data_IF_887849535657
#
_entry.id   IF_887849535657
#
_cell.length_a   1.000
_cell.length_b   1.000
_cell.length_c   1.000
_cell.angle_alpha   90.00
_cell.angle_beta   90.00
_cell.angle_gamma   90.00
#
_symmetry.space_group_name_H-M   'P 1'
#
loop_
_entity.id
_entity.type
_entity.pdbx_description
1 polymer ?
#
# COMPACT_ATOMS: atom_id res chain seq x y z
N UNK A 1 34.73 17.81 6.67
CA UNK A 1 34.18 17.41 5.28
C UNK A 1 32.46 17.28 5.46
N UNK A 2 31.98 18.97 5.33
CA UNK A 2 30.71 18.40 6.06
C UNK A 2 29.53 18.16 5.13
N UNK A 3 29.31 16.70 5.22
CA UNK A 3 28.09 15.82 4.86
C UNK A 3 26.82 16.77 4.24
N UNK A 4 26.36 16.99 2.66
CA UNK A 4 25.42 17.83 1.88
C UNK A 4 24.75 16.59 2.08
N UNK A 5 23.89 16.69 3.07
CA UNK A 5 22.22 15.93 2.56
C UNK A 5 21.78 16.35 1.86
N UNK A 6 21.24 15.62 0.37
CA UNK A 6 20.80 16.68 -0.74
C UNK A 6 19.64 16.71 -0.53
N UNK A 7 18.59 18.02 -0.42
CA UNK A 7 17.65 17.92 0.06
C UNK A 7 16.47 16.87 -0.40
N UNK A 8 15.61 16.22 0.48
CA UNK A 8 14.69 15.54 -0.35
C UNK A 8 13.85 15.96 -1.10
N UNK A 9 13.21 15.60 -2.03
CA UNK A 9 12.96 15.54 -3.21
C UNK A 9 11.60 16.06 -2.77
N UNK A 10 10.89 16.99 -3.53
CA UNK A 10 9.44 17.86 -3.47
C UNK A 10 8.40 16.19 -3.43
N UNK A 11 7.57 16.68 -2.50
CA UNK A 11 6.38 15.50 -2.37
C UNK A 11 6.01 15.39 -3.47
N UNK A 12 5.55 14.57 -3.74
CA UNK A 12 4.76 13.68 -5.37
C UNK A 12 3.20 13.82 -5.22
N UNK A 13 2.89 14.62 -6.27
CA UNK A 13 1.91 15.65 -5.98
C UNK A 13 1.06 14.30 -7.01
N UNK A 14 1.43 13.43 -7.80
CA UNK A 14 0.33 12.28 -8.29
C UNK A 14 0.27 10.95 -6.94
N UNK A 15 -0.56 10.34 -7.24
CA UNK A 15 -0.48 8.80 -6.75
C UNK A 15 0.44 8.22 -7.62
N UNK A 16 0.90 7.72 -8.38
CA UNK A 16 1.45 7.00 -9.38
C UNK A 16 3.07 7.57 -9.06
N UNK A 17 3.13 8.50 -8.82
CA UNK A 17 4.76 9.46 -8.58
C UNK A 17 5.10 9.01 -7.69
N UNK A 18 4.10 9.04 -6.35
CA UNK A 18 4.27 8.70 -4.94
C UNK A 18 4.63 7.09 -4.81
N UNK A 19 4.13 5.95 -5.85
CA UNK A 19 4.32 4.91 -5.57
C UNK A 19 5.51 4.24 -6.44
N UNK A 20 6.21 5.18 -7.60
CA UNK A 20 7.23 5.25 -8.06
C UNK A 20 8.22 5.41 -7.13
N UNK A 21 8.41 6.21 -6.44
CA UNK A 21 9.29 7.11 -5.06
C UNK A 21 9.49 5.51 -4.01
N UNK A 22 7.70 5.06 -3.73
CA UNK A 22 8.44 4.42 -3.01
C UNK A 22 8.69 3.08 -3.36
N UNK A 23 8.70 2.84 -4.50
CA UNK A 23 9.04 1.37 -4.80
C UNK A 23 10.85 1.76 -5.28
N UNK A 24 10.67 2.51 -5.44
CA UNK A 24 12.70 3.04 -5.65
C UNK A 24 13.21 3.02 -4.29
N UNK A 25 12.53 3.81 -3.63
CA UNK A 25 12.90 3.59 -2.00
C UNK A 25 13.15 2.39 -1.59
N UNK A 26 12.29 0.90 -1.91
CA UNK A 26 12.07 -0.37 -1.09
C UNK A 26 13.13 -1.21 -2.48
N UNK A 27 13.50 -0.66 -3.32
CA UNK A 27 14.36 -1.32 -3.95
C UNK A 27 15.98 -0.94 -3.56
N UNK A 28 16.10 -0.03 -3.31
CA UNK A 28 17.14 0.71 -2.49
C UNK A 28 18.06 0.03 -1.66
N UNK A 29 16.71 -0.11 -0.74
CA UNK A 29 17.37 -0.82 0.35
C UNK A 29 16.98 -2.39 0.72
N UNK A 30 17.25 -3.40 -0.24
CA UNK A 30 16.78 -4.08 -0.14
C UNK A 30 18.27 -5.61 -0.19
N UNK A 31 18.06 -6.54 0.52
CA UNK A 31 19.00 -7.15 0.18
C UNK A 31 18.95 -8.75 -0.71
N UNK A 32 17.86 -8.50 -1.21
CA UNK A 32 17.16 -9.80 -1.72
C UNK A 32 17.17 -9.73 -3.19
N UNK A 33 16.99 -10.59 -4.02
CA UNK A 33 16.74 -10.39 -5.60
C UNK A 33 15.10 -10.47 -6.16
N UNK A 34 15.03 -10.12 -6.83
CA UNK A 34 14.21 -9.49 -8.29
C UNK A 34 12.74 -10.20 -7.69
N UNK A 35 12.98 -11.65 -8.01
CA UNK A 35 11.41 -12.62 -7.67
C UNK A 35 11.46 -12.58 -6.24
N UNK A 36 12.34 -12.78 -5.20
CA UNK A 36 11.83 -12.98 -4.07
C UNK A 36 11.24 -11.81 -3.26
N UNK A 37 11.70 -10.67 -4.02
CA UNK A 37 11.58 -9.39 -3.18
C UNK A 37 9.97 -8.98 -4.01
N UNK A 38 9.34 -9.54 -5.11
CA UNK A 38 8.22 -9.65 -5.52
C UNK A 38 7.33 -10.33 -4.70
N UNK A 39 7.75 -11.56 -4.10
CA UNK A 39 6.64 -12.38 -3.50
C UNK A 39 6.62 -11.99 -1.91
N UNK A 40 7.77 -11.09 -1.48
CA UNK A 40 7.45 -10.63 0.07
C UNK A 40 6.26 -9.40 -0.28
N UNK A 41 6.55 -8.57 -1.53
CA UNK A 41 5.66 -7.93 -1.92
C UNK A 41 4.02 -8.00 -1.27
N UNK A 42 3.95 -9.34 -2.59
CA UNK A 42 2.53 -9.71 -2.22
C UNK A 42 2.26 -10.72 -1.12
N UNK A 43 3.30 -11.03 -0.22
CA UNK A 43 2.61 -11.65 1.18
C UNK A 43 2.22 -10.26 2.04
N UNK A 44 3.42 -9.33 1.81
CA UNK A 44 2.75 -7.85 2.90
C UNK A 44 1.38 -7.80 3.13
N UNK A 45 0.63 -7.93 1.58
CA UNK A 45 -0.71 -7.60 1.98
C UNK A 45 -1.37 -8.56 3.10
N UNK A 46 -1.24 -9.65 3.23
CA UNK A 46 -1.89 -10.90 3.94
C UNK A 46 -1.49 -10.14 5.65
N UNK A 47 -0.28 -9.10 5.99
CA UNK A 47 0.00 -8.71 7.11
C UNK A 47 -0.90 -6.99 7.15
N UNK A 48 -1.19 -6.49 6.31
CA UNK A 48 -1.91 -5.57 6.14
C UNK A 48 -3.45 -5.27 6.32
N UNK A 49 -4.21 -6.78 5.64
CA UNK A 49 -5.49 -7.13 6.06
C UNK A 49 -5.64 -7.67 7.17
N UNK A 50 -4.38 -8.57 8.18
CA UNK A 50 -4.72 -8.48 9.48
C UNK A 50 -4.73 -7.24 10.46
N UNK A 51 -3.68 -6.47 10.29
CA UNK A 51 -3.79 -4.64 10.72
C UNK A 51 -5.39 -4.21 10.68
N UNK A 52 -5.70 -4.28 9.14
CA UNK A 52 -7.27 -4.07 9.13
C UNK A 52 -8.07 -4.94 10.13
N UNK A 53 -8.00 -5.78 10.52
CA UNK A 53 -8.86 -7.28 11.33
C UNK A 53 -8.54 -6.85 12.81
N UNK A 54 -7.48 -5.91 12.98
CA UNK A 54 -6.87 -6.04 14.11
C UNK A 54 -7.55 -4.56 14.47
N UNK A 55 -7.35 -3.62 13.34
CA UNK A 55 -8.25 -2.34 14.31
C UNK A 55 -9.48 -1.91 14.32
N UNK A 56 -10.16 -3.07 13.26
CA UNK A 56 -11.62 -3.29 13.27
C UNK A 56 -12.04 -4.26 14.67
N UNK A 57 -11.66 -5.28 14.98
CA UNK A 57 -11.53 -5.80 16.30
C UNK A 57 -11.74 -4.87 17.60
N UNK A 58 -10.62 -3.97 17.44
CA UNK A 58 -10.19 -3.17 18.39
C UNK A 58 -11.70 -1.78 17.96
N UNK A 59 -12.20 -0.91 17.35
CA UNK A 59 -12.54 0.26 17.21
C UNK A 59 -14.28 -0.70 17.55
N UNK A 60 -14.94 -1.80 17.11
CA UNK A 60 -16.09 -2.37 17.75
C UNK A 60 -15.79 -3.43 18.98
N UNK A 61 -14.58 -2.85 19.69
CA UNK A 61 -14.63 -3.36 21.11
C UNK A 61 -14.70 -5.57 21.58
N UNK A 62 -14.81 -5.51 20.72
CA UNK A 62 -14.93 -7.21 20.53
C UNK A 62 -14.06 -8.34 21.26
N UNK A 63 -12.96 -7.07 21.16
CA UNK A 63 -12.13 -8.47 22.76
C UNK A 63 -12.26 -8.01 23.95
N UNK A 64 -13.25 -8.60 24.63
CA UNK A 64 -13.61 -8.41 26.24
C UNK A 64 -12.39 -8.04 27.14
N UNK A 65 -11.16 -8.76 26.70
CA UNK A 65 -10.18 -8.53 27.76
C UNK A 65 -8.96 -6.65 27.31
N UNK A 66 -9.69 -6.59 26.42
CA UNK A 66 -8.74 -4.94 26.31
C UNK A 66 -10.23 -3.86 25.84
N UNK A 67 -11.20 -3.82 25.74
CA UNK A 67 -12.26 -3.19 25.77
C UNK A 67 -12.28 -2.74 24.02
N UNK A 68 -12.27 -1.44 23.88
CA UNK A 68 -12.26 -0.32 22.72
C UNK A 68 -10.78 0.15 22.96
N UNK A 69 -9.84 -0.16 21.81
CA UNK A 69 -7.93 0.05 21.59
C UNK A 69 -8.10 0.83 20.33
N UNK A 70 -9.23 0.75 19.18
CA UNK A 70 -8.76 1.80 18.39
C UNK A 70 -9.93 2.52 17.69
N UNK A 71 -9.88 3.38 17.03
CA UNK A 71 -10.89 4.59 16.47
C UNK A 71 -11.36 3.62 14.78
N UNK A 72 -12.49 4.37 14.40
CA UNK A 72 -12.66 4.10 12.99
C UNK A 72 -11.24 5.44 11.97
N UNK A 73 -10.95 5.85 12.58
CA UNK A 73 -9.67 5.94 11.65
C UNK A 73 -8.08 5.36 11.65
N UNK A 74 -8.19 4.45 12.84
CA UNK A 74 -6.89 3.51 12.34
C UNK A 74 -7.72 2.67 11.57
N UNK A 75 -9.24 2.20 11.73
CA UNK A 75 -9.23 1.16 10.52
C UNK A 75 -9.42 1.73 8.77
N UNK A 76 -9.30 3.44 8.98
CA UNK A 76 -9.23 3.65 7.62
C UNK A 76 -7.83 4.22 7.12
N UNK A 77 -6.97 4.31 8.08
CA UNK A 77 -5.53 4.03 7.90
C UNK A 77 -4.81 3.13 7.46
N UNK A 78 -5.46 1.95 8.30
CA UNK A 78 -4.98 0.13 7.65
C UNK A 78 -5.71 -0.32 6.05
N UNK A 79 -6.81 0.51 5.90
CA UNK A 79 -7.24 0.15 4.59
C UNK A 79 -6.23 0.86 3.66
N UNK A 80 -6.21 2.43 3.62
CA UNK A 80 -5.01 3.03 2.75
C UNK A 80 -3.72 2.08 2.31
N UNK A 81 -3.05 1.64 4.01
CA UNK A 81 -1.77 0.80 3.50
C UNK A 81 -2.26 -0.73 2.96
N UNK A 82 -3.62 -1.47 3.00
CA UNK A 82 -3.42 -2.52 2.49
C UNK A 82 -3.69 -1.50 0.81
N UNK A 83 -4.55 -0.48 0.36
CA UNK A 83 -4.08 0.00 -1.17
C UNK A 83 -2.83 0.51 -1.92
N UNK A 84 -2.10 0.79 -0.58
CA UNK A 84 -0.54 1.38 -0.93
C UNK A 84 0.50 0.26 -1.25
N UNK A 85 -0.01 -0.69 -0.33
CA UNK A 85 1.03 -2.02 -0.72
C UNK A 85 0.25 -2.67 -1.76
N UNK A 86 -0.76 -2.69 -1.92
CA UNK A 86 -1.76 -3.39 -3.36
C UNK A 86 -0.61 -2.75 -4.74
N UNK A 87 -0.75 -1.33 -4.98
CA UNK A 87 -0.47 -0.90 -5.84
C UNK A 87 1.15 -0.58 -5.77
N UNK A 88 1.99 -0.72 -5.15
CA UNK A 88 3.47 -0.76 -4.92
C UNK A 88 4.04 -2.63 -5.09
N UNK A 89 3.38 -3.36 -5.17
CA UNK A 89 3.40 -4.78 -5.57
C UNK A 89 2.60 -4.67 -6.97
N UNK A 90 1.84 -4.62 -7.45
CA UNK A 90 1.79 -4.00 -8.73
C UNK A 90 2.35 -3.52 -9.91
N UNK A 91 2.77 -2.54 -9.06
CA UNK A 91 4.05 -1.76 -9.77
C UNK A 91 5.82 -2.08 -9.77
N UNK A 92 5.44 -3.27 -9.18
CA UNK A 92 6.97 -4.04 -8.82
C UNK A 92 6.65 -5.19 -10.28
N UNK A 93 5.46 -5.88 -10.18
CA UNK A 93 5.09 -7.02 -11.49
C UNK A 93 5.15 -6.33 -12.74
N UNK A 94 4.66 -4.97 -12.74
CA UNK A 94 5.23 -4.53 -14.59
C UNK A 94 5.23 -2.80 -14.21
N UNK A 95 5.68 -2.12 -15.36
CA UNK A 95 6.46 -1.20 -15.45
C UNK A 95 5.25 0.16 -15.81
N UNK A 96 3.80 -0.87 -16.75
CA UNK A 96 2.69 -0.21 -16.90
C UNK A 96 1.42 -0.19 -15.93
N UNK A 97 1.69 -0.44 -14.34
CA UNK A 97 0.99 -0.47 -13.42
C UNK A 97 0.00 0.56 -13.61
N UNK A 98 0.23 1.99 -13.64
CA UNK A 98 -0.85 2.82 -14.02
C UNK A 98 -2.14 2.69 -14.91
N UNK A 99 -1.74 2.23 -16.05
CA UNK A 99 -2.63 1.67 -17.30
C UNK A 99 -3.17 0.38 -16.95
N UNK A 100 -2.42 -0.33 -16.02
CA UNK A 100 -3.17 -1.88 -15.83
C UNK A 100 -4.72 -1.70 -14.57
N UNK A 101 -4.14 -0.82 -14.10
CA UNK A 101 -4.85 -0.57 -12.82
C UNK A 101 -6.20 0.32 -13.14
N UNK A 102 -5.75 1.25 -14.01
CA UNK A 102 -7.04 1.97 -14.74
C UNK A 102 -8.00 1.76 -15.43
N UNK A 103 -7.35 0.18 -16.15
CA UNK A 103 -8.37 -0.30 -17.48
C UNK A 103 -8.76 -1.15 -16.47
N UNK A 104 -8.39 -1.63 -15.50
CA UNK A 104 -8.84 -2.50 -14.33
C UNK A 104 -10.11 -2.42 -13.68
N UNK A 105 -9.84 -0.95 -13.61
CA UNK A 105 -11.03 0.18 -12.90
C UNK A 105 -12.19 0.27 -13.52
N UNK A 106 -12.21 0.68 -14.97
CA UNK A 106 -12.95 1.57 -15.72
C UNK A 106 -13.67 -0.31 -16.16
N UNK A 107 -13.44 -1.24 -16.18
CA UNK A 107 -13.77 -2.19 -16.45
C UNK A 107 -14.70 -2.47 -15.09
N UNK A 108 -14.59 -2.91 -14.03
CA UNK A 108 -15.27 -2.93 -13.08
C UNK A 108 -16.66 -2.11 -12.97
N UNK A 109 -16.05 -0.49 -13.32
CA UNK A 109 -17.23 0.60 -13.40
C UNK A 109 -17.99 0.55 -14.24
N UNK A 110 -17.90 -0.25 -15.16
CA UNK A 110 -18.39 -0.55 -16.82
C UNK A 110 -19.81 -1.18 -16.19
N UNK A 111 -18.82 -2.52 -15.48
CA UNK A 111 -19.80 -3.96 -15.21
C UNK A 111 -20.68 -3.75 -14.06
N UNK A 112 -20.14 -2.61 -13.36
CA UNK A 112 -21.16 -2.37 -11.73
C UNK A 112 -22.53 -1.57 -12.13
N UNK A 113 -22.07 -0.85 -12.83
CA UNK A 113 -22.71 0.23 -13.21
C UNK A 113 -23.86 0.79 -14.54
N UNK A 114 -23.51 -0.39 -15.42
CA UNK A 114 -24.68 -1.30 -16.36
C UNK A 114 -24.14 0.02 -17.67
N UNK A 115 -23.25 0.49 -18.00
CA UNK A 115 -22.94 1.07 -18.74
C UNK A 115 -22.20 0.25 -19.90
#
# INVERSE_FOLDING_TARGET
MSDHLSPAPPPPTDLWDSVDVLCGWLDANRPVGDREGLLLRILKLSEEVGEVAEAVIGATGQNPRKGTTHTWDDVRAELCDVAVTALIALRTLTPDAREVFTDHLARVTRRSLGT
#
